data_IF_006750106069
#
_entry.id   IF_006750106069
#
_cell.length_a   1.000
_cell.length_b   1.000
_cell.length_c   1.000
_cell.angle_alpha   90.00
_cell.angle_beta   90.00
_cell.angle_gamma   90.00
#
_symmetry.space_group_name_H-M   'P 1'
#
loop_
_entity.id
_entity.type
_entity.pdbx_description
1 polymer ?
#
# COMPACT_ATOMS: atom_id res chain seq x y z
N UNK A 1 3.58 -4.86 11.00
CA UNK A 1 3.01 -4.74 10.23
C UNK A 1 2.46 -5.72 10.28
N UNK A 2 1.19 -5.79 9.53
CA UNK A 2 1.16 -7.72 9.38
C UNK A 2 1.56 -7.98 8.25
N UNK A 3 1.92 -9.77 8.03
CA UNK A 3 2.58 -9.97 7.17
C UNK A 3 2.16 -9.73 5.62
N UNK A 4 0.46 -9.40 5.38
CA UNK A 4 -0.08 -8.93 4.31
C UNK A 4 0.28 -7.98 3.88
N UNK A 5 0.13 -6.40 4.71
CA UNK A 5 0.42 -5.21 4.79
C UNK A 5 2.27 -5.28 4.25
N UNK A 6 3.11 -5.98 4.83
CA UNK A 6 4.58 -5.88 4.80
C UNK A 6 4.35 -6.34 3.11
N UNK A 7 3.80 -7.53 2.99
CA UNK A 7 4.26 -7.74 1.16
C UNK A 7 3.20 -7.25 0.28
N UNK A 8 2.56 -6.17 0.41
CA UNK A 8 2.23 -5.11 0.02
C UNK A 8 2.84 -4.01 -0.36
N UNK A 9 3.65 -3.98 1.02
CA UNK A 9 4.97 -2.35 1.45
C UNK A 9 6.29 -3.12 0.10
N UNK A 10 6.46 -4.36 0.27
CA UNK A 10 7.19 -4.76 -0.62
C UNK A 10 7.22 -4.87 -2.22
N UNK A 11 5.49 -5.27 -2.55
CA UNK A 11 5.31 -4.88 -3.51
C UNK A 11 5.90 -3.80 -4.70
N UNK A 12 5.17 -2.59 -3.49
CA UNK A 12 5.36 -1.29 -3.95
C UNK A 12 6.76 -0.66 -4.43
N UNK A 13 7.26 -1.39 -2.97
CA UNK A 13 8.81 -0.69 -3.17
C UNK A 13 10.19 -1.67 -4.11
N UNK A 14 9.62 -2.77 -4.82
CA UNK A 14 10.34 -3.40 -5.57
C UNK A 14 9.84 -3.27 -6.81
N UNK A 15 8.38 -2.59 -7.69
CA UNK A 15 7.78 -2.36 -8.48
C UNK A 15 9.27 -2.34 -9.51
N UNK A 16 9.30 -2.40 -10.53
CA UNK A 16 10.55 -2.18 -11.58
C UNK A 16 10.11 -1.60 -12.90
N UNK A 17 8.47 -0.95 -13.05
CA UNK A 17 8.02 -0.29 -13.80
C UNK A 17 6.53 0.41 -13.34
N UNK A 18 6.49 1.37 -13.99
CA UNK A 18 5.28 2.30 -13.65
C UNK A 18 3.81 1.45 -13.52
N UNK A 19 3.79 0.40 -14.67
CA UNK A 19 2.54 -0.20 -14.52
C UNK A 19 2.37 -1.38 -13.59
N UNK A 20 3.86 -2.03 -12.90
CA UNK A 20 3.23 -2.65 -11.83
C UNK A 20 3.36 -1.46 -10.44
N UNK A 21 4.15 -0.55 -10.34
CA UNK A 21 3.81 0.22 -9.17
C UNK A 21 2.32 0.54 -9.21
N UNK A 22 1.78 0.72 -10.15
CA UNK A 22 0.01 1.90 -10.17
C UNK A 22 -0.79 0.12 -9.38
N UNK A 23 -0.51 -1.13 -10.30
CA UNK A 23 -1.06 -2.53 -9.69
C UNK A 23 -0.15 -3.05 -8.43
N UNK A 24 0.82 -2.67 -7.91
CA UNK A 24 1.04 -2.78 -6.10
C UNK A 24 -0.10 -1.70 -5.02
N UNK A 25 -0.08 -0.47 -5.77
CA UNK A 25 -0.74 0.68 -5.11
C UNK A 25 -1.85 0.35 -4.90
N UNK A 26 -2.54 0.06 -6.10
CA UNK A 26 -4.42 -0.18 -6.16
C UNK A 26 -4.50 -1.54 -5.03
N UNK A 27 -3.90 -2.89 -5.28
CA UNK A 27 -3.57 -3.76 -4.07
C UNK A 27 -3.96 -3.26 -2.88
N UNK A 28 -2.66 -2.78 -2.58
CA UNK A 28 -2.55 -2.05 -1.43
C UNK A 28 -3.58 -1.22 -0.69
N UNK A 29 -4.30 -0.12 -1.56
CA UNK A 29 -5.57 0.92 -1.37
C UNK A 29 -6.22 -0.28 -1.31
N UNK A 30 -6.94 -1.10 -2.02
CA UNK A 30 -8.14 -1.91 -2.14
C UNK A 30 -7.89 -2.99 -0.73
N UNK A 31 -6.91 -2.86 -0.32
CA UNK A 31 -6.64 -3.88 1.46
C UNK A 31 -6.82 -3.36 2.02
N UNK A 32 -6.08 -2.15 2.24
CA UNK A 32 -6.59 -1.00 3.59
C UNK A 32 -7.99 -0.91 3.43
N UNK A 33 -8.84 -0.46 2.29
CA UNK A 33 -10.35 -0.40 1.97
C UNK A 33 -11.47 -1.51 2.86
N UNK A 34 -10.69 -2.10 2.59
CA UNK A 34 -11.36 -3.96 2.83
C UNK A 34 -11.16 -3.97 4.18
N UNK A 35 -9.88 -3.94 5.48
CA UNK A 35 -9.72 -3.78 6.43
C UNK A 35 -10.75 -2.82 7.29
N UNK A 36 -10.59 -2.00 6.64
CA UNK A 36 -11.88 -0.32 7.55
C UNK A 36 -13.13 -0.91 7.38
N UNK A 37 -13.36 -1.57 6.09
CA UNK A 37 -14.50 -1.88 5.35
C UNK A 37 -15.29 -2.93 6.26
N UNK A 38 -14.62 -4.01 7.18
CA UNK A 38 -14.71 -5.16 7.86
C UNK A 38 -14.50 -4.90 9.46
N UNK A 39 -14.34 -3.08 9.58
CA UNK A 39 -13.87 -3.17 10.65
C UNK A 39 -12.59 -3.76 11.59
N UNK A 40 -11.87 -4.52 11.10
CA UNK A 40 -10.62 -5.50 11.13
C UNK A 40 -9.59 -4.28 11.70
N UNK A 41 -9.54 -3.38 11.51
CA UNK A 41 -8.58 -2.34 12.17
C UNK A 41 -9.61 -1.01 12.43
N UNK A 42 -8.89 0.40 13.26
CA UNK A 42 -9.46 1.17 13.65
C UNK A 42 -8.80 2.20 12.26
N UNK A 43 -9.44 3.32 12.26
CA UNK A 43 -9.38 4.45 11.24
C UNK A 43 -8.32 5.13 11.50
N UNK A 44 -7.58 5.19 12.75
CA UNK A 44 -6.54 5.73 12.60
C UNK A 44 -5.02 5.06 12.07
N UNK A 45 -5.12 2.97 11.88
CA UNK A 45 -4.48 2.59 11.26
C UNK A 45 -4.89 2.31 10.16
N UNK A 46 -5.69 2.58 9.13
CA UNK A 46 -6.07 2.82 8.03
C UNK A 46 -5.63 3.85 7.59
N UNK A 47 -5.69 4.94 8.22
CA UNK A 47 -4.55 6.02 7.89
C UNK A 47 -3.27 6.08 7.92
N UNK A 48 -2.81 5.29 9.06
CA UNK A 48 -1.05 5.33 8.99
C UNK A 48 -0.98 4.17 7.96
N UNK A 49 -1.65 3.15 7.20
CA UNK A 49 -1.41 2.46 6.60
C UNK A 49 -1.51 2.78 5.07
N UNK A 50 -2.61 3.75 4.75
CA UNK A 50 -2.68 4.91 3.13
C UNK A 50 -1.52 5.61 3.43
N UNK A 51 -0.91 6.75 4.47
CA UNK A 51 -0.03 7.34 4.40
C UNK A 51 1.42 6.40 3.87
N UNK A 52 1.99 5.17 4.45
CA UNK A 52 2.48 5.04 4.40
C UNK A 52 3.04 4.09 2.77
N UNK A 53 1.53 3.44 2.22
CA UNK A 53 1.59 3.05 0.76
C UNK A 53 2.05 4.07 0.13
N UNK A 54 1.07 5.27 0.14
CA UNK A 54 1.42 6.48 -1.01
C UNK A 54 3.03 6.97 -1.03
N UNK A 55 3.52 7.16 0.61
CA UNK A 55 4.88 7.68 0.52
C UNK A 55 5.44 6.57 -0.29
N UNK A 56 5.54 5.32 0.06
CA UNK A 56 6.39 4.28 -0.66
C UNK A 56 6.16 4.39 -2.10
N UNK A 57 5.15 4.59 -2.75
CA UNK A 57 4.75 4.16 -4.25
C UNK A 57 5.03 5.87 -5.05
N UNK A 58 4.97 7.13 -3.95
CA UNK A 58 5.53 8.73 -4.43
C UNK A 58 6.91 8.49 -4.39
N UNK A 59 7.47 7.99 -3.56
CA UNK A 59 8.93 7.78 -3.92
C UNK A 59 9.52 6.57 -5.30
N UNK A 60 8.47 5.25 -4.88
CA UNK A 60 9.11 4.48 -6.26
C UNK A 60 9.09 5.12 -7.78
N UNK A 61 7.73 6.17 -7.80
CA UNK A 61 8.04 6.61 -8.62
C UNK A 61 8.28 7.34 -9.35
N UNK A 62 9.43 8.27 -8.28
CA UNK A 62 10.47 9.39 -8.60
C UNK A 62 11.66 8.52 -9.32
N UNK A 63 12.07 6.89 -9.06
CA UNK A 63 12.88 6.26 -9.27
C UNK A 63 13.04 5.33 -10.56
N UNK A 64 11.58 5.57 -10.81
CA UNK A 64 11.10 4.90 -12.48
C UNK A 64 11.45 5.89 -13.29
#
# INVERSE_FOLDING_TARGET
>A
MGPHAEKLYDAITQASTAEELNRAGGKAEGFVLGLESTKAIKSQVAESLYVIYDDAASQRATEL
#
